data_IF_028492959710
#
_entry.id   IF_028492959710
#
_cell.length_a   1.000
_cell.length_b   1.000
_cell.length_c   1.000
_cell.angle_alpha   90.00
_cell.angle_beta   90.00
_cell.angle_gamma   90.00
#
_symmetry.space_group_name_H-M   'P 1'
#
loop_
_entity.id
_entity.type
_entity.pdbx_description
1 polymer ?
#
# COMPACT_ATOMS: atom_id res chain seq x y z
N UNK A 1 16.29 -11.94 -2.04
CA UNK A 1 15.54 -11.49 -3.09
C UNK A 1 14.34 -10.00 -1.74
N UNK A 2 14.48 -9.26 -1.98
CA UNK A 2 14.16 -8.07 -1.18
C UNK A 2 12.93 -8.09 -1.41
N UNK A 3 11.93 -9.01 -1.64
CA UNK A 3 10.11 -8.82 -1.43
C UNK A 3 9.87 -7.30 -0.65
N UNK A 4 8.97 -6.92 -1.12
CA UNK A 4 8.13 -5.92 -0.43
C UNK A 4 7.17 -6.46 0.10
N UNK A 5 6.80 -6.39 1.13
CA UNK A 5 6.08 -6.96 2.04
C UNK A 5 4.53 -5.88 2.38
N UNK A 6 3.96 -6.35 2.59
CA UNK A 6 2.60 -5.88 3.39
C UNK A 6 3.26 -4.64 4.22
N UNK A 7 3.29 -5.84 5.39
CA UNK A 7 4.24 -4.37 6.53
C UNK A 7 5.37 -3.20 6.09
N UNK A 8 6.04 -3.30 5.11
CA UNK A 8 7.11 -2.35 4.61
C UNK A 8 6.49 -1.40 3.95
N UNK A 9 5.18 -1.47 2.68
CA UNK A 9 4.50 -0.59 2.45
C UNK A 9 3.12 -0.03 3.76
N UNK A 10 2.94 -0.71 4.45
CA UNK A 10 2.34 -0.03 6.13
C UNK A 10 2.61 1.00 6.69
N UNK A 11 4.53 0.73 6.72
CA UNK A 11 5.29 1.51 7.61
C UNK A 11 5.35 2.59 6.86
N UNK A 12 5.68 2.56 5.27
CA UNK A 12 6.32 3.61 4.40
C UNK A 12 4.83 4.47 4.18
N UNK A 13 3.64 3.86 3.68
CA UNK A 13 2.67 5.00 4.35
C UNK A 13 1.93 5.59 4.83
N UNK A 14 2.55 5.06 6.72
CA UNK A 14 2.22 5.32 7.57
C UNK A 14 0.38 4.95 8.31
N UNK A 15 0.61 3.95 7.75
CA UNK A 15 -0.99 3.19 8.11
C UNK A 15 -0.58 1.97 8.16
N UNK A 16 -1.25 1.05 9.13
CA UNK A 16 -1.90 -0.48 9.53
C UNK A 16 -2.00 -1.01 8.24
N UNK A 17 -1.14 -2.34 8.34
CA UNK A 17 -0.85 -3.87 7.36
C UNK A 17 -2.83 -4.11 7.07
N UNK A 18 -3.78 -3.38 7.74
CA UNK A 18 -4.88 -3.93 7.73
C UNK A 18 -5.75 -3.04 6.98
N UNK A 19 -5.22 -1.72 6.65
CA UNK A 19 -5.42 -0.25 6.30
C UNK A 19 -4.96 -0.70 4.86
N UNK A 20 -3.86 -0.94 4.42
CA UNK A 20 -3.20 -1.35 3.11
C UNK A 20 -4.53 -2.63 2.65
N UNK A 21 -4.70 -3.85 3.64
CA UNK A 21 -5.31 -4.77 3.12
C UNK A 21 -6.71 -4.06 2.23
N UNK A 22 -7.52 -3.73 3.04
CA UNK A 22 -8.47 -2.45 2.86
C UNK A 22 -8.45 -2.01 1.80
N UNK A 23 -7.45 -1.36 1.57
CA UNK A 23 -6.99 -0.34 0.13
C UNK A 23 -7.29 -1.16 -0.83
N UNK A 24 -6.13 -2.29 -0.87
CA UNK A 24 -6.31 -3.29 -1.82
C UNK A 24 -7.29 -3.88 -2.55
N UNK A 25 -8.01 -4.19 -1.41
CA UNK A 25 -9.17 -4.87 -1.78
C UNK A 25 -10.76 -4.14 -1.71
N UNK A 26 -10.45 -2.69 -2.25
CA UNK A 26 -11.61 -1.66 -2.62
C UNK A 26 -12.66 -1.10 -1.86
N UNK A 27 -12.38 -1.32 -0.43
CA UNK A 27 -12.99 -1.38 0.93
C UNK A 27 -13.25 -0.05 0.94
N UNK A 28 -14.67 0.79 0.75
CA UNK A 28 -14.84 2.36 1.29
C UNK A 28 -14.73 2.72 2.80
N UNK A 29 -14.05 2.09 3.62
CA UNK A 29 -13.04 2.48 4.75
C UNK A 29 -11.98 3.22 4.21
N UNK A 30 -11.33 3.31 3.20
CA UNK A 30 -10.32 4.26 2.83
C UNK A 30 -10.26 5.01 2.12
N UNK A 31 -10.04 6.35 2.59
CA UNK A 31 -9.76 7.65 2.03
C UNK A 31 -9.36 7.45 0.32
N UNK A 32 -9.74 7.91 -0.19
CA UNK A 32 -9.58 7.98 -2.05
C UNK A 32 -7.90 8.33 -1.74
N UNK A 33 -7.59 9.03 -0.91
CA UNK A 33 -6.26 10.01 -0.93
C UNK A 33 -5.32 8.92 -0.60
N UNK A 34 -5.37 8.08 0.92
CA UNK A 34 -4.92 6.93 1.06
C UNK A 34 -4.25 6.06 0.10
N UNK A 35 -5.74 5.27 -0.11
CA UNK A 35 -5.47 4.59 -1.48
C UNK A 35 -4.51 4.78 -2.89
N UNK A 36 -4.74 6.21 -3.20
CA UNK A 36 -3.84 6.23 -4.16
C UNK A 36 -2.15 6.66 -3.71
N UNK A 37 -2.20 7.33 -2.36
CA UNK A 37 -0.72 6.78 -1.84
C UNK A 37 0.09 5.63 -1.75
N UNK A 38 -0.85 4.68 -1.61
CA UNK A 38 -0.35 3.05 -1.63
C UNK A 38 -0.28 2.45 -2.89
N UNK A 39 -1.63 2.97 -3.53
CA UNK A 39 -1.00 2.33 -5.35
C UNK A 39 -0.07 2.76 -5.59
N UNK A 40 0.45 3.96 -5.56
CA UNK A 40 1.68 4.64 -6.11
C UNK A 40 2.95 3.84 -5.57
N UNK A 41 2.57 3.92 -4.85
CA UNK A 41 4.25 3.04 -3.51
C UNK A 41 4.25 1.47 -4.07
N UNK A 42 3.18 0.74 -3.88
CA UNK A 42 3.07 -0.79 -4.97
C UNK A 42 4.03 -0.33 -6.44
N UNK A 43 2.93 0.68 -7.53
CA UNK A 43 3.23 0.64 -8.58
C UNK A 43 4.97 1.10 -8.44
N UNK A 44 5.59 1.79 -8.06
CA UNK A 44 6.77 2.56 -8.10
C UNK A 44 7.42 1.31 -7.64
N UNK A 45 7.44 0.79 -6.46
CA UNK A 45 8.18 -0.31 -6.11
C UNK A 45 8.20 -1.59 -7.11
N UNK A 46 7.17 -1.67 -8.03
CA UNK A 46 7.53 -3.16 -8.88
C UNK A 46 7.98 -3.27 -10.33
N UNK A 47 8.05 -1.77 -10.34
CA UNK A 47 8.98 -0.94 -11.78
C UNK A 47 10.78 -1.24 -11.95
N UNK A 48 10.78 -1.55 -10.53
CA UNK A 48 12.29 -1.62 -10.53
C UNK A 48 12.94 -2.53 -10.46
N UNK A 49 13.32 -3.75 -11.12
CA UNK A 49 14.45 -4.84 -11.48
C UNK A 49 13.76 -6.18 -10.79
#
# INVERSE_FOLDING_TARGET
>A
MSHVTLPDIAKKADVSATTVCRALNNKPDVSSKTKDKIVRMVKNKAGGR
#
